data_IF_014579657971
#
_entry.id   IF_014579657971
#
_cell.length_a   1.000
_cell.length_b   1.000
_cell.length_c   1.000
_cell.angle_alpha   90.00
_cell.angle_beta   90.00
_cell.angle_gamma   90.00
#
_symmetry.space_group_name_H-M   'P 1'
#
loop_
_entity.id
_entity.type
_entity.pdbx_description
1 polymer ?
#
# COMPACT_ATOMS: atom_id res chain seq x y z
N UNK A 1 -54.53 7.28 -3.86
CA UNK A 1 -53.75 7.50 -2.63
C UNK A 1 -52.34 6.96 -2.44
N UNK A 2 -51.32 6.91 -2.77
CA UNK A 2 -50.20 6.07 -2.19
C UNK A 2 -48.97 6.77 -1.55
N UNK A 3 -48.94 6.78 -0.41
CA UNK A 3 -48.23 7.82 0.42
C UNK A 3 -47.02 7.17 0.18
N UNK A 4 -45.86 7.92 0.31
CA UNK A 4 -44.40 7.74 0.40
C UNK A 4 -44.08 6.68 1.67
N UNK A 5 -43.51 5.59 1.87
CA UNK A 5 -43.14 5.14 3.02
C UNK A 5 -41.89 5.75 3.37
N UNK A 6 -41.65 6.36 4.17
CA UNK A 6 -40.41 7.20 5.02
C UNK A 6 -39.72 6.07 5.87
N UNK A 7 -38.48 5.65 5.20
CA UNK A 7 -38.05 4.40 5.72
C UNK A 7 -36.98 5.68 6.73
N UNK A 8 -37.63 5.19 8.39
CA UNK A 8 -37.03 5.87 9.45
C UNK A 8 -35.56 4.88 9.53
N UNK A 9 -34.37 5.92 8.97
CA UNK A 9 -32.56 5.36 9.47
C UNK A 9 -32.99 5.72 10.65
N UNK A 10 -32.45 5.02 11.75
CA UNK A 10 -31.43 5.06 12.87
C UNK A 10 -30.32 5.56 12.65
N UNK A 11 -29.76 6.58 13.77
CA UNK A 11 -28.38 6.38 13.59
C UNK A 11 -27.83 5.86 14.29
N UNK A 12 -26.20 5.67 13.92
CA UNK A 12 -25.44 4.42 14.66
C UNK A 12 -24.59 5.11 15.76
N UNK A 13 -24.86 6.29 15.17
CA UNK A 13 -23.64 7.27 15.99
C UNK A 13 -24.17 8.12 17.78
N UNK A 14 -23.53 8.14 18.78
CA UNK A 14 -24.07 8.88 19.85
C UNK A 14 -23.79 10.20 19.47
N UNK A 15 -24.72 11.29 19.78
CA UNK A 15 -24.14 12.69 19.61
C UNK A 15 -23.11 12.76 20.46
N UNK A 16 -22.45 13.74 20.22
CA UNK A 16 -20.90 14.42 21.05
C UNK A 16 -21.80 15.28 22.09
N UNK A 17 -21.01 15.11 23.36
CA UNK A 17 -21.67 16.43 24.29
C UNK A 17 -21.41 17.10 24.08
N UNK A 18 -22.18 18.62 24.22
CA UNK A 18 -22.22 19.85 24.20
C UNK A 18 -21.38 20.99 24.73
N UNK A 19 -20.37 21.28 24.40
CA UNK A 19 -19.93 21.97 25.25
C UNK A 19 -20.77 23.48 25.30
N UNK A 20 -20.97 24.33 26.30
CA UNK A 20 -21.24 25.51 26.73
C UNK A 20 -21.17 26.45 25.90
N UNK A 21 -22.28 26.97 24.94
CA UNK A 21 -21.47 28.05 24.05
C UNK A 21 -20.99 29.20 24.62
N UNK A 22 -19.99 29.89 24.67
CA UNK A 22 -19.50 31.10 24.43
C UNK A 22 -20.38 31.75 23.88
N UNK A 23 -21.59 32.57 24.56
CA UNK A 23 -22.25 33.98 23.98
C UNK A 23 -22.42 34.97 24.84
N UNK A 24 -21.08 35.41 25.05
CA UNK A 24 -21.36 37.11 25.63
C UNK A 24 -20.18 37.57 26.31
N UNK A 25 -19.48 38.72 24.83
CA UNK A 25 -18.90 39.68 25.53
C UNK A 25 -17.67 40.00 26.76
N UNK A 26 -16.28 39.65 26.40
CA UNK A 26 -15.88 40.20 26.90
C UNK A 26 -16.04 41.71 28.28
N UNK A 27 -15.39 41.67 29.12
CA UNK A 27 -14.96 42.93 29.78
C UNK A 27 -13.80 43.08 30.83
N UNK A 28 -12.80 43.25 30.63
CA UNK A 28 -12.03 43.94 31.60
C UNK A 28 -10.54 43.09 32.29
N UNK A 29 -9.40 43.75 31.69
CA UNK A 29 -8.42 43.29 32.23
C UNK A 29 -8.23 43.66 33.93
N UNK A 30 -7.96 42.21 34.52
CA UNK A 30 -7.27 42.74 35.89
C UNK A 30 -6.21 41.66 36.01
N UNK A 31 -5.35 42.11 36.57
CA UNK A 31 -3.82 41.93 37.28
C UNK A 31 -3.97 40.80 37.88
N UNK A 32 -3.09 40.06 37.93
CA UNK A 32 -2.18 39.34 39.25
C UNK A 32 -2.92 37.55 39.84
N UNK A 33 -2.90 36.80 40.06
CA UNK A 33 -2.00 36.12 40.53
C UNK A 33 -1.78 34.38 40.63
N UNK A 34 -0.63 34.32 40.18
CA UNK A 34 0.20 33.43 40.90
C UNK A 34 -0.13 31.71 40.88
N UNK A 35 -0.26 30.89 39.61
CA UNK A 35 0.23 29.48 40.71
C UNK A 35 0.25 28.37 40.02
N UNK A 36 1.48 28.47 39.44
CA UNK A 36 2.08 26.84 38.96
C UNK A 36 4.29 26.49 38.74
N UNK A 37 3.99 25.95 39.98
CA UNK A 37 5.44 24.61 39.52
C UNK A 37 6.41 25.14 38.35
N UNK A 38 7.77 25.77 39.25
CA UNK A 38 8.90 25.31 38.74
C UNK A 38 9.15 24.38 37.94
N UNK A 39 9.28 23.91 36.60
CA UNK A 39 10.52 23.08 36.14
C UNK A 39 11.05 24.05 35.08
N UNK A 40 12.54 24.38 35.98
CA UNK A 40 13.40 24.78 35.12
C UNK A 40 13.71 23.99 33.34
N UNK A 41 13.46 24.06 32.33
CA UNK A 41 13.87 24.24 31.09
C UNK A 41 13.81 25.20 29.98
N UNK A 42 14.54 25.59 29.95
CA UNK A 42 15.15 26.70 29.24
C UNK A 42 15.41 26.24 27.81
N UNK A 43 14.00 26.68 27.26
CA UNK A 43 13.56 26.65 25.80
C UNK A 43 12.34 28.09 25.28
N UNK A 44 11.73 28.29 25.85
CA UNK A 44 10.35 29.45 25.92
C UNK A 44 11.20 31.10 25.56
N UNK A 45 12.21 31.13 25.54
CA UNK A 45 12.98 32.63 25.29
C UNK A 45 13.04 32.98 23.87
N UNK A 46 12.35 32.31 22.85
CA UNK A 46 12.79 32.88 21.46
C UNK A 46 11.77 32.75 21.22
N UNK A 47 10.32 32.84 21.56
CA UNK A 47 9.13 32.80 21.16
C UNK A 47 8.80 34.31 21.28
N UNK A 48 9.02 35.22 21.77
CA UNK A 48 8.34 36.76 22.32
C UNK A 48 9.04 38.29 21.67
N UNK A 49 9.81 37.60 20.94
CA UNK A 49 10.35 38.68 19.88
C UNK A 49 9.79 38.20 18.30
N UNK A 50 9.62 39.07 17.38
CA UNK A 50 9.55 39.02 16.12
C UNK A 50 10.71 38.00 15.72
N UNK A 51 10.65 36.61 15.42
CA UNK A 51 11.79 35.66 14.52
C UNK A 51 11.65 36.43 13.04
N UNK A 52 10.62 37.29 12.58
CA UNK A 52 10.58 37.50 11.18
C UNK A 52 11.40 38.91 10.78
N UNK A 53 11.47 39.65 12.03
CA UNK A 53 11.58 41.20 11.81
C UNK A 53 12.84 41.21 11.21
N UNK A 54 13.66 40.45 10.53
CA UNK A 54 14.54 41.13 9.83
C UNK A 54 14.95 40.47 8.06
N UNK A 55 13.73 39.78 8.25
CA UNK A 55 13.70 38.84 7.01
C UNK A 55 13.25 39.63 6.02
N UNK A 56 14.04 40.16 4.43
CA UNK A 56 13.42 40.76 3.70
C UNK A 56 13.17 39.24 2.43
N UNK A 57 11.63 39.35 2.20
CA UNK A 57 11.18 38.36 1.68
C UNK A 57 10.72 39.61 0.58
N UNK A 58 11.50 38.90 -0.96
CA UNK A 58 11.22 39.21 -2.22
C UNK A 58 9.52 38.93 -2.75
N UNK A 59 8.76 39.63 -3.45
CA UNK A 59 7.52 38.71 -3.67
C UNK A 59 7.66 38.04 -4.67
N UNK A 60 8.43 38.84 -5.97
CA UNK A 60 8.88 37.64 -6.81
C UNK A 60 9.44 36.25 -6.72
N UNK A 61 10.15 36.11 -5.70
CA UNK A 61 11.13 34.89 -5.63
C UNK A 61 9.17 33.80 -5.07
N UNK A 62 8.71 34.38 -4.32
CA UNK A 62 7.29 33.62 -3.70
C UNK A 62 6.69 32.78 -5.11
N UNK A 63 7.12 33.09 -6.19
CA UNK A 63 6.19 32.59 -7.35
C UNK A 63 6.82 31.76 -7.68
N UNK A 64 6.98 30.57 -7.06
CA UNK A 64 7.00 29.05 -7.70
C UNK A 64 6.45 28.73 -8.53
N UNK A 65 6.66 28.83 -9.91
CA UNK A 65 6.28 28.48 -10.93
C UNK A 65 6.55 26.86 -10.48
N UNK A 66 5.66 25.91 -10.59
CA UNK A 66 5.82 24.65 -10.20
C UNK A 66 5.70 23.73 -11.81
N UNK A 67 6.76 23.42 -12.36
CA UNK A 67 6.78 22.98 -13.56
C UNK A 67 5.89 21.56 -13.31
N UNK A 68 4.71 21.79 -14.28
CA UNK A 68 3.97 20.65 -13.75
C UNK A 68 4.06 19.19 -14.15
N UNK A 69 5.55 19.21 -14.92
CA UNK A 69 5.69 18.36 -16.07
C UNK A 69 7.13 17.42 -15.04
N UNK A 70 7.03 17.48 -14.34
CA UNK A 70 8.58 17.01 -13.13
C UNK A 70 8.21 15.90 -12.16
N UNK A 71 7.01 15.76 -12.52
CA UNK A 71 5.97 14.72 -11.44
C UNK A 71 5.72 13.53 -12.00
N UNK A 72 6.70 12.52 -11.72
CA UNK A 72 5.53 10.94 -11.92
C UNK A 72 5.75 10.06 -13.54
N UNK A 73 6.91 9.95 -13.99
CA UNK A 73 6.87 8.81 -14.80
C UNK A 73 6.23 7.43 -15.16
N UNK A 74 5.52 7.32 -13.42
CA UNK A 74 4.90 5.95 -13.26
C UNK A 74 3.19 6.07 -13.68
N UNK A 75 2.99 7.07 -14.11
CA UNK A 75 1.51 7.34 -14.61
C UNK A 75 1.58 7.43 -16.08
N UNK A 76 2.60 6.97 -16.69
CA UNK A 76 2.86 7.06 -18.17
C UNK A 76 2.09 5.73 -19.21
N UNK A 77 2.60 4.88 -18.17
CA UNK A 77 2.17 3.11 -18.70
C UNK A 77 0.84 3.09 -18.82
N UNK A 78 -0.23 3.38 -18.43
CA UNK A 78 -1.44 3.22 -18.56
C UNK A 78 -2.26 4.20 -18.74
N UNK A 79 -2.49 4.43 -19.78
CA UNK A 79 -3.41 5.00 -20.87
C UNK A 79 -3.08 5.29 -22.43
N UNK A 80 -3.01 4.60 -23.86
CA UNK A 80 -2.35 5.46 -24.82
C UNK A 80 -4.11 5.79 -25.46
N UNK A 81 -4.98 6.18 -24.42
CA UNK A 81 -5.85 6.93 -24.94
C UNK A 81 -5.18 8.20 -24.49
N UNK A 82 -4.69 9.34 -25.75
CA UNK A 82 -4.57 10.66 -25.00
C UNK A 82 -5.47 11.21 -24.42
N UNK A 83 -5.18 11.74 -23.00
CA UNK A 83 -6.01 12.73 -22.32
C UNK A 83 -6.74 14.32 -22.83
N UNK A 84 -7.33 13.40 -24.10
CA UNK A 84 -8.76 14.30 -24.78
C UNK A 84 -9.44 14.46 -23.42
N UNK A 85 -9.66 16.09 -23.28
CA UNK A 85 -10.57 16.27 -22.87
C UNK A 85 -12.29 15.70 -22.64
N UNK A 86 -12.63 14.46 -22.15
CA UNK A 86 -13.81 13.82 -23.32
C UNK A 86 -14.73 14.89 -22.34
N UNK A 87 -15.86 14.86 -23.13
CA UNK A 87 -16.91 15.69 -22.65
C UNK A 87 -18.03 14.68 -21.41
N UNK A 88 -18.29 15.73 -20.93
CA UNK A 88 -19.10 14.98 -19.41
C UNK A 88 -20.35 14.24 -20.60
N UNK A 89 -20.71 14.10 -21.83
CA UNK A 89 -21.91 13.20 -22.46
C UNK A 89 -20.96 12.10 -22.31
N UNK A 90 -19.55 12.17 -23.00
CA UNK A 90 -18.87 10.84 -23.39
C UNK A 90 -18.44 10.44 -21.85
N UNK A 91 -18.05 10.85 -21.04
CA UNK A 91 -17.43 10.20 -19.78
C UNK A 91 -19.05 9.36 -18.76
N UNK A 92 -19.94 10.45 -19.05
CA UNK A 92 -21.16 9.79 -18.67
C UNK A 92 -21.64 8.22 -19.20
N UNK A 93 -21.55 7.95 -20.89
CA UNK A 93 -21.83 7.17 -21.74
C UNK A 93 -20.87 6.06 -21.27
N UNK A 94 -19.20 6.30 -21.28
CA UNK A 94 -18.27 5.29 -20.58
C UNK A 94 -18.46 4.72 -18.99
N UNK A 95 -18.77 4.98 -18.06
CA UNK A 95 -19.29 5.31 -16.91
C UNK A 95 -20.21 4.19 -17.07
N UNK A 96 -21.44 4.18 -18.06
CA UNK A 96 -22.70 3.18 -18.28
C UNK A 96 -22.03 1.77 -18.69
N UNK A 97 -21.40 1.90 -19.78
CA UNK A 97 -21.12 1.03 -20.57
C UNK A 97 -20.08 0.09 -20.14
N UNK A 98 -18.98 0.92 -18.89
CA UNK A 98 -18.30 -0.07 -17.93
C UNK A 98 -18.70 -0.76 -17.10
N UNK A 99 -20.02 -0.48 -16.68
CA UNK A 99 -21.00 -0.68 -15.69
C UNK A 99 -21.68 -2.24 -16.39
N UNK A 100 -22.09 -1.97 -17.33
CA UNK A 100 -22.96 -2.81 -17.70
C UNK A 100 -22.08 -4.32 -18.57
N UNK A 101 -20.86 -3.78 -18.87
CA UNK A 101 -19.81 -4.83 -19.68
C UNK A 101 -19.74 -5.51 -17.91
N UNK A 102 -19.81 -4.80 -16.68
CA UNK A 102 -19.17 -5.65 -15.41
C UNK A 102 -19.93 -6.27 -15.23
N UNK A 103 -21.70 -6.20 -15.62
CA UNK A 103 -22.56 -6.66 -15.10
C UNK A 103 -22.38 -8.29 -16.16
N UNK A 104 -22.60 -8.24 -17.26
CA UNK A 104 -22.24 -8.93 -18.34
C UNK A 104 -21.23 -9.95 -17.77
N UNK A 105 -19.99 -9.78 -17.55
CA UNK A 105 -19.04 -10.30 -17.01
C UNK A 105 -19.38 -11.38 -15.38
N UNK A 106 -19.47 -10.69 -15.04
CA UNK A 106 -20.86 -11.13 -13.37
C UNK A 106 -21.47 -12.24 -14.02
N UNK A 107 -22.55 -12.09 -15.15
CA UNK A 107 -23.28 -13.06 -15.45
C UNK A 107 -22.79 -14.26 -16.70
N UNK A 108 -21.66 -14.23 -17.17
CA UNK A 108 -20.96 -14.72 -17.91
C UNK A 108 -20.14 -16.05 -17.10
N UNK A 109 -19.61 -15.71 -16.23
CA UNK A 109 -18.87 -16.03 -15.24
C UNK A 109 -19.46 -17.20 -14.35
N UNK A 110 -21.08 -16.62 -13.66
CA UNK A 110 -22.38 -17.39 -13.10
C UNK A 110 -22.73 -18.39 -14.09
N UNK A 111 -22.89 -18.36 -15.43
CA UNK A 111 -23.27 -19.46 -16.42
C UNK A 111 -21.99 -20.19 -16.38
N UNK A 112 -20.91 -19.98 -16.98
CA UNK A 112 -19.92 -21.17 -16.61
C UNK A 112 -19.64 -21.86 -15.57
N UNK A 113 -19.71 -21.32 -14.36
CA UNK A 113 -20.04 -21.63 -12.88
C UNK A 113 -20.78 -23.05 -13.27
N UNK A 114 -21.99 -22.39 -13.47
CA UNK A 114 -22.98 -23.54 -13.29
C UNK A 114 -23.25 -24.44 -14.58
N UNK A 115 -22.40 -24.19 -15.38
CA UNK A 115 -22.02 -25.34 -17.11
C UNK A 115 -20.75 -26.57 -16.31
N UNK A 116 -20.05 -25.95 -15.67
CA UNK A 116 -18.94 -26.58 -14.97
C UNK A 116 -19.29 -27.14 -13.75
N UNK A 117 -20.07 -26.81 -13.04
CA UNK A 117 -20.99 -27.58 -11.79
C UNK A 117 -21.80 -28.75 -12.91
N UNK A 118 -22.65 -28.52 -13.60
CA UNK A 118 -23.18 -29.88 -14.39
C UNK A 118 -22.55 -30.45 -15.06
N UNK A 119 -21.16 -30.32 -15.70
CA UNK A 119 -20.55 -31.00 -16.38
C UNK A 119 -19.54 -32.20 -15.32
N UNK A 120 -19.19 -31.39 -14.35
CA UNK A 120 -18.18 -31.97 -12.77
C UNK A 120 -19.19 -33.23 -12.24
N UNK A 121 -20.59 -32.71 -12.43
CA UNK A 121 -21.68 -33.88 -11.71
C UNK A 121 -22.31 -34.96 -12.73
N UNK A 122 -21.95 -34.71 -14.25
CA UNK A 122 -22.43 -36.24 -14.94
C UNK A 122 -21.17 -36.26 -15.23
N UNK A 123 -21.10 -37.68 -15.32
CA UNK A 123 -19.35 -38.74 -14.69
C UNK A 123 -19.30 -38.98 -16.76
N UNK A 124 -19.13 -38.24 -17.59
CA UNK A 124 -18.85 -38.04 -19.25
C UNK A 124 -17.27 -38.41 -19.48
N UNK A 125 -17.19 -40.10 -19.41
CA UNK A 125 -16.06 -40.54 -19.66
C UNK A 125 -15.77 -39.35 -21.13
N UNK A 126 -14.55 -38.25 -21.40
CA UNK A 126 -14.52 -38.07 -22.66
C UNK A 126 -14.65 -36.63 -22.37
N UNK A 127 -15.06 -35.95 -21.48
CA UNK A 127 -14.97 -34.36 -21.82
C UNK A 127 -13.61 -33.62 -21.92
N UNK A 128 -14.02 -33.02 -23.12
CA UNK A 128 -12.81 -32.37 -23.79
C UNK A 128 -12.61 -30.66 -23.36
N UNK A 129 -13.86 -30.18 -22.61
CA UNK A 129 -13.77 -28.94 -22.08
C UNK A 129 -13.04 -28.80 -21.16
N UNK A 130 -12.20 -29.35 -20.10
CA UNK A 130 -11.30 -28.63 -19.37
C UNK A 130 -9.77 -28.57 -20.02
N UNK A 131 -9.70 -29.21 -21.44
CA UNK A 131 -8.43 -28.54 -21.98
C UNK A 131 -8.60 -27.22 -22.63
N UNK A 132 -9.90 -27.54 -23.71
CA UNK A 132 -10.42 -25.48 -23.65
C UNK A 132 -10.61 -24.84 -23.40
N UNK A 133 -10.82 -24.97 -21.39
CA UNK A 133 -11.06 -23.64 -20.68
C UNK A 133 -8.97 -23.49 -19.94
N UNK A 134 -8.28 -24.66 -20.20
CA UNK A 134 -6.92 -24.69 -20.15
C UNK A 134 -6.01 -23.77 -21.14
N UNK A 135 -6.73 -23.76 -22.17
CA UNK A 135 -6.02 -22.32 -23.02
C UNK A 135 -6.19 -21.21 -23.10
N UNK A 136 -5.33 -20.42 -23.90
CA UNK A 136 -5.06 -18.68 -23.46
C UNK A 136 -6.15 -18.19 -24.44
N UNK A 137 -7.07 -17.74 -24.14
CA UNK A 137 -8.67 -16.96 -25.18
C UNK A 137 -7.63 -16.23 -25.82
N UNK A 138 -7.47 -16.21 -27.32
CA UNK A 138 -7.29 -15.49 -28.44
C UNK A 138 -7.05 -13.57 -27.94
N UNK A 139 -8.09 -12.80 -27.24
CA UNK A 139 -7.96 -11.54 -26.60
C UNK A 139 -6.82 -11.43 -25.61
N UNK A 140 -6.66 -12.78 -24.97
CA UNK A 140 -5.37 -12.33 -23.93
C UNK A 140 -4.11 -12.89 -24.68
N UNK A 141 -3.55 -13.46 -25.54
CA UNK A 141 -2.74 -13.62 -26.20
C UNK A 141 -2.38 -12.37 -27.10
N UNK A 142 -3.13 -11.88 -27.60
CA UNK A 142 -2.77 -9.76 -28.23
C UNK A 142 -2.52 -8.81 -27.20
N UNK A 143 -2.64 -9.43 -25.43
CA UNK A 143 -2.26 -8.46 -24.72
C UNK A 143 -1.34 -9.01 -24.23
N UNK A 144 -0.55 -10.10 -24.20
CA UNK A 144 0.59 -10.72 -23.47
C UNK A 144 1.28 -10.96 -24.78
N UNK A 145 1.19 -10.80 -26.24
CA UNK A 145 2.21 -9.84 -27.12
C UNK A 145 2.32 -8.20 -26.81
N UNK A 146 2.03 -7.57 -26.82
CA UNK A 146 1.69 -6.19 -26.44
C UNK A 146 2.58 -6.28 -24.59
N UNK A 147 2.72 -7.27 -23.69
CA UNK A 147 3.23 -6.99 -23.00
C UNK A 147 4.68 -8.11 -22.43
N UNK A 148 4.66 -8.93 -23.61
CA UNK A 148 5.71 -9.86 -23.80
C UNK A 148 7.20 -9.03 -23.10
N UNK A 149 7.63 -8.86 -22.14
CA UNK A 149 9.13 -8.19 -21.44
C UNK A 149 9.10 -8.76 -20.34
N UNK A 150 9.12 -10.20 -19.97
CA UNK A 150 9.36 -10.76 -19.09
C UNK A 150 8.69 -11.69 -17.98
N UNK A 151 8.46 -12.75 -17.98
CA UNK A 151 7.89 -13.75 -17.20
C UNK A 151 8.72 -14.39 -16.41
N UNK A 152 9.86 -14.12 -15.14
CA UNK A 152 10.72 -15.07 -15.15
C UNK A 152 10.11 -15.83 -14.28
N UNK A 153 9.79 -17.50 -14.18
CA UNK A 153 9.38 -18.16 -13.57
C UNK A 153 10.02 -18.21 -11.76
N UNK A 154 9.18 -17.71 -11.05
CA UNK A 154 9.67 -17.67 -9.74
C UNK A 154 9.30 -18.88 -8.95
N UNK A 155 10.68 -19.31 -8.84
CA UNK A 155 11.13 -20.68 -8.01
C UNK A 155 10.85 -20.05 -6.81
N UNK A 156 9.91 -20.37 -5.76
CA UNK A 156 9.59 -20.31 -4.32
C UNK A 156 10.88 -20.28 -3.73
N UNK A 157 11.72 -19.76 -3.29
CA UNK A 157 12.75 -19.93 -2.22
C UNK A 157 12.09 -20.05 -0.76
N UNK A 158 12.07 -20.34 -0.20
CA UNK A 158 11.68 -20.44 1.37
C UNK A 158 11.87 -18.67 2.23
N UNK A 159 11.05 -18.58 2.04
CA UNK A 159 10.81 -16.88 2.93
C UNK A 159 11.97 -16.58 3.69
N UNK A 160 12.47 -15.52 3.01
CA UNK A 160 12.88 -14.31 3.17
C UNK A 160 12.41 -13.36 3.06
N UNK A 161 11.65 -12.53 3.81
CA UNK A 161 10.42 -11.64 4.44
C UNK A 161 11.37 -10.70 2.96
N UNK A 162 10.84 -10.29 1.96
CA UNK A 162 11.64 -9.28 0.43
C UNK A 162 11.96 -7.61 1.33
N UNK A 163 13.06 -7.69 2.14
CA UNK A 163 13.71 -6.88 2.34
C UNK A 163 13.14 -5.31 2.03
N UNK A 164 13.06 -5.12 0.46
CA UNK A 164 12.56 -4.42 -0.44
C UNK A 164 10.90 -3.96 0.24
N UNK A 165 10.34 -4.52 0.35
CA UNK A 165 8.48 -4.55 0.93
C UNK A 165 8.66 -4.33 2.24
N UNK A 166 9.66 -3.90 2.87
CA UNK A 166 9.50 -3.77 4.67
C UNK A 166 9.24 -2.11 4.94
N UNK A 167 8.55 -1.55 5.77
CA UNK A 167 8.81 -0.68 6.01
C UNK A 167 10.27 -0.18 6.61
N UNK A 168 10.42 0.95 6.50
CA UNK A 168 11.88 1.70 6.90
C UNK A 168 12.67 1.49 8.60
N UNK A 169 11.15 1.25 9.14
CA UNK A 169 11.56 1.03 10.89
C UNK A 169 11.58 -0.62 11.00
N UNK A 170 11.35 -1.01 10.06
CA UNK A 170 11.54 -2.71 9.93
C UNK A 170 13.09 -2.84 9.28
N UNK A 171 12.94 -2.46 8.51
CA UNK A 171 14.43 -2.64 8.00
C UNK A 171 15.30 -2.34 9.20
N UNK A 172 15.16 -0.73 9.26
CA UNK A 172 16.31 -0.99 10.35
C UNK A 172 16.97 -1.54 11.62
N UNK A 173 15.98 -2.24 12.34
CA UNK A 173 15.57 -3.71 13.04
C UNK A 173 16.44 -4.58 12.61
N UNK A 174 15.88 -5.10 11.33
CA UNK A 174 16.66 -6.53 10.43
C UNK A 174 18.18 -5.69 10.65
N UNK A 175 18.64 -4.68 10.20
CA UNK A 175 19.83 -4.41 10.11
C UNK A 175 20.81 -4.40 11.58
N UNK A 176 19.71 -3.59 12.69
CA UNK A 176 20.55 -3.44 14.08
C UNK A 176 20.62 -5.38 14.22
N UNK A 177 19.75 -5.99 14.32
CA UNK A 177 19.54 -7.77 14.29
C UNK A 177 21.46 -8.08 13.78
N UNK A 178 21.31 -7.75 12.48
CA UNK A 178 22.43 -8.45 12.00
C UNK A 178 23.89 -8.13 12.17
N UNK A 179 23.90 -6.64 12.60
CA UNK A 179 24.69 -5.98 13.61
C UNK A 179 25.14 -6.52 14.66
N UNK A 180 24.62 -6.88 15.13
CA UNK A 180 24.50 -7.44 16.92
C UNK A 180 24.65 -9.08 16.64
N UNK A 181 24.33 -9.63 15.48
CA UNK A 181 24.72 -10.79 14.90
C UNK A 181 26.13 -11.15 14.38
N UNK A 182 26.71 -10.23 13.75
CA UNK A 182 27.98 -10.14 13.20
C UNK A 182 28.72 -10.03 14.06
N UNK A 183 28.52 -9.11 15.27
CA UNK A 183 29.82 -8.61 16.51
C UNK A 183 29.75 -9.91 17.84
N UNK A 184 28.50 -11.01 17.71
CA UNK A 184 28.49 -12.09 18.33
C UNK A 184 29.42 -12.62 17.46
N UNK A 185 29.30 -13.31 16.48
CA UNK A 185 30.44 -14.13 15.18
C UNK A 185 32.25 -13.68 15.71
N UNK A 186 32.14 -12.26 15.34
CA UNK A 186 33.60 -12.08 15.79
C UNK A 186 34.34 -12.40 16.99
N UNK A 187 33.12 -11.53 18.09
CA UNK A 187 33.43 -11.84 19.78
C UNK A 187 33.69 -13.21 19.87
N UNK A 188 33.29 -14.31 19.09
CA UNK A 188 33.52 -15.49 19.65
C UNK A 188 34.95 -16.53 18.92
N UNK A 189 35.29 -16.26 20.77
CA UNK A 189 36.73 -17.08 20.42
C UNK A 189 37.10 -17.81 19.32
N UNK A 190 36.20 -18.73 19.19
CA UNK A 190 36.27 -20.54 18.12
C UNK A 190 36.73 -19.47 16.76
N UNK A 191 35.74 -18.85 16.39
CA UNK A 191 35.96 -17.93 15.13
C UNK A 191 37.00 -17.40 15.02
N UNK A 192 37.75 -16.42 16.24
CA UNK A 192 38.80 -15.75 15.91
C UNK A 192 40.02 -16.71 15.74
N UNK A 193 39.89 -17.86 16.32
CA UNK A 193 40.80 -19.06 16.06
C UNK A 193 41.05 -19.72 14.81
N UNK A 194 39.45 -20.28 14.45
CA UNK A 194 40.03 -20.25 13.00
C UNK A 194 38.63 -19.86 12.27
N UNK A 195 38.84 -18.89 12.07
CA UNK A 195 37.00 -18.90 10.98
C UNK A 195 37.29 -19.43 9.99
N UNK A 196 37.98 -19.81 8.93
CA UNK A 196 37.57 -20.75 8.14
C UNK A 196 37.00 -22.35 8.48
N UNK A 197 37.11 -22.80 9.75
CA UNK A 197 36.88 -23.75 9.89
C UNK A 197 35.42 -23.58 10.36
N UNK A 198 34.45 -22.86 11.14
CA UNK A 198 33.50 -22.56 11.80
C UNK A 198 32.85 -22.14 10.72
N UNK A 199 33.24 -21.33 9.46
CA UNK A 199 32.45 -21.38 8.11
C UNK A 199 32.03 -22.50 7.74
N UNK A 200 33.06 -23.46 7.25
CA UNK A 200 32.97 -24.58 6.77
C UNK A 200 32.15 -25.41 7.03
N UNK A 201 32.02 -25.42 9.29
CA UNK A 201 30.87 -26.67 9.66
C UNK A 201 29.63 -25.90 9.24
N UNK A 202 29.55 -24.08 9.76
CA UNK A 202 28.34 -24.28 9.78
C UNK A 202 27.70 -24.16 8.01
N UNK A 203 28.40 -24.04 6.33
CA UNK A 203 27.68 -24.54 5.16
C UNK A 203 27.62 -25.74 5.39
N UNK A 204 28.19 -27.22 6.17
CA UNK A 204 28.41 -28.41 6.27
C UNK A 204 26.82 -28.94 6.53
N UNK A 205 26.40 -27.91 7.91
CA UNK A 205 25.62 -28.34 8.67
C UNK A 205 24.05 -28.57 7.70
N UNK A 206 24.24 -26.91 6.99
CA UNK A 206 23.61 -26.19 6.25
C UNK A 206 22.89 -27.04 5.01
N UNK A 207 23.91 -27.54 4.42
CA UNK A 207 23.69 -28.79 2.94
C UNK A 207 23.15 -29.84 3.88
N UNK A 208 23.68 -29.90 4.65
CA UNK A 208 22.78 -31.35 5.10
C UNK A 208 21.42 -31.43 5.71
N UNK A 209 20.89 -29.78 6.11
CA UNK A 209 19.40 -29.97 6.51
C UNK A 209 18.52 -30.05 5.37
N UNK A 210 19.09 -29.14 4.22
CA UNK A 210 18.11 -28.95 2.99
C UNK A 210 18.16 -30.27 2.25
N UNK A 211 19.01 -31.19 2.70
CA UNK A 211 19.04 -32.60 2.19
C UNK A 211 17.56 -33.23 2.55
N UNK A 212 18.00 -33.45 3.58
CA UNK A 212 16.66 -33.83 5.32
C UNK A 212 15.62 -33.15 4.62
N UNK A 213 14.80 -31.69 4.21
CA UNK A 213 13.95 -30.83 4.74
C UNK A 213 13.26 -30.68 2.83
N UNK A 214 13.92 -31.98 2.18
CA UNK A 214 13.19 -31.83 0.67
C UNK A 214 12.98 -33.57 0.98
N UNK A 215 11.63 -34.08 1.64
CA UNK A 215 11.38 -35.44 1.26
C UNK A 215 10.88 -35.79 -0.74
N UNK A 216 10.99 -36.62 -0.77
CA UNK A 216 11.07 -37.18 -2.02
C UNK A 216 9.56 -36.87 -2.53
#
# INVERSE_FOLDING_TARGET
MVGKLIRQRRRLHQAAPKLPKPGGQWPGEATLSEARGSVAGKDQALFTSNIFAGVKIDPKSLVKKLDTDSGSIISVRKDEDEKTVLSKKEKKKLRRDKWLQKIESIKLAKQQQKAEAKRKSTPVVGDLHPLIDALPELSDLVKFSKTCKQSKVQVKNTTLTNFHQMKSVQKRKVLEEEVAQFHRTISNPLFKASPLAVVGEHLSKKLKQERVAKPF
#
